data_IF_701158074731
#
_entry.id   IF_701158074731
#
_cell.length_a   1.000
_cell.length_b   1.000
_cell.length_c   1.000
_cell.angle_alpha   90.00
_cell.angle_beta   90.00
_cell.angle_gamma   90.00
#
_symmetry.space_group_name_H-M   'P 1'
#
loop_
_entity.id
_entity.type
_entity.pdbx_description
1 polymer ?
#
# COMPACT_ATOMS: atom_id res chain seq x y z
N UNK A 1 3.96 -19.61 2.64
CA UNK A 1 3.79 -18.42 2.13
C UNK A 1 4.18 -17.82 1.06
N UNK A 2 3.50 -17.29 0.73
CA UNK A 2 3.77 -16.83 -0.95
C UNK A 2 3.87 -15.29 -0.22
N UNK A 3 5.32 -14.92 -1.19
CA UNK A 3 5.51 -13.42 -1.08
C UNK A 3 5.18 -12.94 -2.60
N UNK A 4 4.16 -11.47 -2.66
CA UNK A 4 4.44 -10.94 -3.91
C UNK A 4 4.98 -9.75 -3.78
N UNK A 5 5.87 -9.30 -4.88
CA UNK A 5 6.06 -7.75 -5.22
C UNK A 5 5.71 -7.58 -6.33
N UNK A 6 4.51 -6.15 -6.34
CA UNK A 6 4.13 -5.50 -7.25
C UNK A 6 4.99 -4.13 -7.51
N UNK A 7 5.57 -3.92 -8.53
CA UNK A 7 5.82 -2.37 -8.58
C UNK A 7 4.69 -1.08 -9.06
N UNK A 8 4.42 -0.25 -8.38
CA UNK A 8 3.51 0.85 -9.03
C UNK A 8 3.95 2.39 -8.79
N UNK A 9 3.06 3.38 -9.05
CA UNK A 9 3.46 4.66 -8.79
C UNK A 9 1.88 5.29 -8.23
N UNK A 10 2.26 5.75 -7.21
CA UNK A 10 1.20 6.82 -6.86
C UNK A 10 0.44 7.99 -7.68
N UNK A 11 -0.81 7.73 -8.20
CA UNK A 11 -1.19 8.27 -9.16
C UNK A 11 -2.97 9.23 -8.41
N UNK A 12 -2.65 9.44 -7.17
CA UNK A 12 -3.55 10.18 -6.68
C UNK A 12 -2.61 11.81 -6.82
N UNK A 13 -4.05 12.81 -7.25
CA UNK A 13 -3.78 14.32 -7.38
C UNK A 13 -3.24 15.00 -6.03
N UNK A 14 -3.81 14.74 -5.14
CA UNK A 14 -3.61 15.79 -3.97
C UNK A 14 -2.79 15.15 -2.82
N UNK A 15 -2.21 13.96 -2.88
CA UNK A 15 -1.12 13.37 -2.24
C UNK A 15 -2.02 12.77 -1.38
N UNK A 16 -1.35 11.88 0.17
CA UNK A 16 -2.04 11.34 1.14
C UNK A 16 -2.92 12.59 1.75
N UNK A 17 -3.96 12.16 1.91
CA UNK A 17 -5.16 12.51 2.82
C UNK A 17 -5.19 11.40 4.04
N UNK A 18 -6.19 12.44 5.18
CA UNK A 18 -6.61 11.23 5.95
C UNK A 18 -7.68 10.23 5.41
N UNK A 19 -8.61 10.70 4.76
CA UNK A 19 -9.65 10.03 3.95
C UNK A 19 -8.74 8.95 2.95
N UNK A 20 -8.11 9.12 2.23
CA UNK A 20 -7.48 8.40 1.92
C UNK A 20 -6.42 6.99 2.85
N UNK A 21 -5.77 7.76 3.84
CA UNK A 21 -5.42 6.88 3.86
C UNK A 21 -6.25 5.88 4.88
N UNK A 22 -7.33 6.35 5.45
CA UNK A 22 -7.92 5.51 6.21
C UNK A 22 -8.66 4.48 4.93
N UNK A 23 -8.68 4.73 3.71
CA UNK A 23 -8.90 3.86 2.70
C UNK A 23 -7.97 2.33 2.14
N UNK A 24 -6.65 2.80 2.51
CA UNK A 24 -5.40 2.02 2.49
C UNK A 24 -5.22 1.10 3.44
N UNK A 25 -5.93 1.63 4.62
CA UNK A 25 -5.30 0.69 5.65
C UNK A 25 -6.79 -0.43 5.93
N UNK A 26 -7.81 0.19 5.45
CA UNK A 26 -8.84 -0.77 5.39
C UNK A 26 -9.00 -1.42 4.27
N UNK A 27 -8.29 -1.46 3.43
CA UNK A 27 -8.30 -2.43 1.96
C UNK A 27 -7.13 -3.35 2.45
N UNK A 28 -6.00 -2.77 2.77
CA UNK A 28 -5.03 -3.87 3.39
C UNK A 28 -5.44 -5.33 4.84
N UNK A 29 -6.80 -4.44 5.49
CA UNK A 29 -7.33 -5.50 6.38
C UNK A 29 -8.04 -6.21 6.02
N UNK A 30 -8.58 -6.24 5.08
CA UNK A 30 -9.56 -7.19 3.91
C UNK A 30 -8.65 -8.48 3.76
N UNK A 31 -7.26 -8.81 3.52
CA UNK A 31 -6.73 -9.63 3.41
C UNK A 31 -6.56 -10.14 4.43
N UNK A 32 -6.03 -11.42 4.41
CA UNK A 32 -5.11 -12.71 5.24
C UNK A 32 -3.85 -11.89 4.93
N UNK A 33 -3.21 -11.62 4.03
CA UNK A 33 -1.88 -11.23 3.92
C UNK A 33 -1.40 -9.81 4.80
N UNK A 34 0.14 -9.97 4.97
CA UNK A 34 0.58 -8.50 5.43
C UNK A 34 1.44 -8.18 4.48
N UNK A 35 0.59 -6.59 4.12
CA UNK A 35 0.92 -5.96 3.54
C UNK A 35 2.32 -4.77 4.01
N UNK A 36 2.80 -4.70 3.21
CA UNK A 36 4.29 -3.70 3.16
C UNK A 36 3.58 -2.49 1.88
N UNK A 37 4.35 -1.04 1.91
CA UNK A 37 4.70 -0.52 0.60
C UNK A 37 5.91 -0.03 1.09
N UNK A 38 7.06 -0.06 0.20
CA UNK A 38 8.42 0.26 -0.02
C UNK A 38 8.50 1.86 -0.85
N UNK A 39 8.93 2.82 -0.37
CA UNK A 39 9.12 3.27 -1.23
C UNK A 39 10.87 4.39 -0.79
N UNK A 40 11.69 4.89 -1.69
CA UNK A 40 13.49 5.53 -1.23
C UNK A 40 13.92 4.69 -0.37
N UNK A 41 13.62 2.99 -0.50
CA UNK A 41 14.33 2.07 0.47
C UNK A 41 14.37 1.92 1.40
N UNK A 42 12.21 2.27 1.87
CA UNK A 42 11.79 1.97 3.30
C UNK A 42 10.69 1.75 2.98
N UNK A 43 10.59 0.25 3.92
CA UNK A 43 9.06 -0.08 3.93
C UNK A 43 8.23 -0.20 5.07
N UNK A 44 7.11 0.13 4.63
CA UNK A 44 6.42 0.56 5.59
C UNK A 44 5.36 -0.08 6.16
N UNK A 45 5.19 -1.30 6.80
CA UNK A 45 4.06 -2.24 7.32
C UNK A 45 2.42 -1.57 7.61
N UNK A 46 1.66 -1.99 6.86
CA UNK A 46 0.27 -1.10 6.44
C UNK A 46 -0.18 -1.90 8.05
N UNK A 47 -0.16 -1.55 8.82
CA UNK A 47 -1.11 -1.91 9.77
C UNK A 47 -2.03 -1.19 10.67
N UNK A 48 -2.32 -0.08 10.49
CA UNK A 48 -2.91 0.96 11.26
C UNK A 48 -3.00 1.79 10.12
N UNK A 49 -4.23 3.20 10.61
CA UNK A 49 -4.05 4.74 9.83
C UNK A 49 -3.03 5.23 10.07
N UNK A 50 -2.11 4.98 11.81
CA UNK A 50 -0.91 5.74 11.91
C UNK A 50 0.28 5.42 10.92
N UNK A 51 0.49 4.23 10.73
CA UNK A 51 0.94 3.57 9.86
C UNK A 51 1.31 4.50 8.34
N UNK A 52 -0.25 4.23 8.08
CA UNK A 52 -0.09 4.96 6.75
C UNK A 52 0.10 6.41 6.10
N UNK A 53 -0.41 7.26 7.84
CA UNK A 53 -0.35 8.41 7.95
C UNK A 53 1.19 8.57 7.78
N UNK A 54 2.18 7.82 8.20
CA UNK A 54 3.53 8.23 8.47
C UNK A 54 4.20 8.00 6.86
N UNK A 55 3.45 7.87 6.02
CA UNK A 55 4.58 7.80 4.54
C UNK A 55 4.23 9.52 4.02
N UNK A 56 4.71 9.61 3.73
CA UNK A 56 5.14 10.29 2.68
C UNK A 56 4.75 10.21 1.23
N UNK A 57 3.64 10.09 0.51
CA UNK A 57 3.16 9.88 -0.60
C UNK A 57 2.71 11.58 -1.46
N UNK A 58 3.06 11.17 -2.44
CA UNK A 58 3.02 12.27 -3.70
C UNK A 58 2.75 11.78 -5.50
N UNK A 59 2.14 12.21 -5.75
CA UNK A 59 1.49 12.17 -7.59
C UNK A 59 2.58 11.39 -7.83
N UNK A 60 2.97 10.40 -8.64
CA UNK A 60 4.23 10.23 -9.42
C UNK A 60 5.11 8.77 -8.60
N UNK A 61 5.16 9.10 -7.15
CA UNK A 61 6.23 8.30 -6.47
C UNK A 61 6.17 7.00 -7.00
N UNK A 62 7.30 6.83 -7.45
CA UNK A 62 7.39 4.93 -7.41
C UNK A 62 7.30 4.45 -6.13
N UNK A 63 6.52 3.13 -6.17
CA UNK A 63 5.82 2.19 -4.90
C UNK A 63 6.12 1.00 -5.36
N UNK A 64 6.40 0.13 -4.11
CA UNK A 64 6.67 -1.35 -4.47
C UNK A 64 5.75 -1.83 -2.94
N UNK A 65 4.66 -2.28 -3.80
CA UNK A 65 3.72 -3.23 -2.84
C UNK A 65 4.01 -4.37 -2.59
N UNK A 66 4.49 -4.87 -1.51
CA UNK A 66 4.55 -6.56 -0.88
C UNK A 66 3.61 -7.02 0.28
N UNK A 67 3.57 -8.05 -0.27
CA UNK A 67 2.58 -8.57 0.12
C UNK A 67 2.79 -10.46 0.10
N UNK A 68 2.55 -10.27 1.85
CA UNK A 68 3.24 -12.20 2.30
C UNK A 68 1.62 -12.53 3.23
N UNK A 69 1.47 -14.06 2.39
CA UNK A 69 0.07 -15.16 2.72
C UNK A 69 -0.55 -15.60 1.91
N UNK A 70 -1.96 -15.89 2.21
CA UNK A 70 -2.55 -16.73 1.19
C UNK A 70 -2.90 -16.36 0.67
N UNK A 71 -3.52 -14.98 0.53
CA UNK A 71 -4.26 -14.38 -0.46
C UNK A 71 -2.93 -12.93 -1.32
N UNK A 72 -1.85 -13.12 -0.90
CA UNK A 72 -0.31 -12.41 -1.32
C UNK A 72 -0.70 -11.49 -2.85
N UNK A 73 -1.21 -12.55 -3.77
CA UNK A 73 -1.58 -11.52 -4.89
C UNK A 73 -2.59 -10.83 -4.95
N UNK A 74 -3.90 -11.28 -4.51
CA UNK A 74 -4.83 -9.82 -4.74
C UNK A 74 -4.88 -8.92 -3.55
N UNK A 75 -4.25 -9.53 -2.06
CA UNK A 75 -3.97 -8.12 -1.82
C UNK A 75 -2.94 -6.88 -2.32
N UNK A 76 -2.37 -7.46 -3.29
CA UNK A 76 -0.66 -6.98 -3.70
C UNK A 76 -1.77 -6.16 -5.01
N UNK A 77 -2.44 -6.96 -5.71
CA UNK A 77 -3.11 -5.74 -6.81
C UNK A 77 -4.29 -5.33 -6.10
N UNK A 78 -4.87 -5.43 -5.16
CA UNK A 78 -5.80 -4.66 -4.60
C UNK A 78 -5.35 -3.46 -4.08
N UNK A 79 -4.22 -3.12 -3.78
CA UNK A 79 -3.48 -2.35 -3.11
C UNK A 79 -2.90 -1.29 -4.30
N UNK A 80 -2.52 -1.88 -5.08
CA UNK A 80 -1.79 -1.14 -6.74
C UNK A 80 -2.82 -0.67 -6.78
N UNK A 81 -4.21 -0.56 -7.18
CA UNK A 81 -5.46 -0.53 -7.73
C UNK A 81 -5.83 0.73 -7.05
N UNK A 82 -5.62 1.06 -6.06
CA UNK A 82 -6.07 2.04 -5.06
C UNK A 82 -5.02 3.08 -5.10
N UNK A 83 -3.79 2.52 -5.10
CA UNK A 83 -2.67 3.49 -5.16
C UNK A 83 -2.60 4.48 -6.49
N UNK A 84 -2.92 3.70 -7.81
CA UNK A 84 -2.75 4.21 -8.86
C UNK A 84 -4.03 5.25 -9.14
N UNK A 85 -5.05 4.92 -8.14
CA UNK A 85 -5.90 6.10 -8.55
C UNK A 85 -7.44 5.16 -9.42
#
# INVERSE_FOLDING_TARGET
MDTVRLETRYGMADGLTPVLAARIAECASRYDSHVSIESAGRAIRIESLISVLSMELRRGLPLTVIAEGKDAREAASGLCALLEG
#
